data_IF_713864224081
#
_entry.id   IF_713864224081
#
_cell.length_a   1.000
_cell.length_b   1.000
_cell.length_c   1.000
_cell.angle_alpha   90.00
_cell.angle_beta   90.00
_cell.angle_gamma   90.00
#
_symmetry.space_group_name_H-M   'P 1'
#
loop_
_entity.id
_entity.type
_entity.pdbx_description
1 polymer ?
#
# COMPACT_ATOMS: atom_id res chain seq x y z
N UNK A 1 -12.06 33.99 11.64
CA UNK A 1 -11.33 33.39 10.54
C UNK A 1 -10.94 33.80 9.24
N UNK A 2 -9.46 33.69 9.18
CA UNK A 2 -9.38 34.95 7.91
C UNK A 2 -9.74 33.94 6.59
N UNK A 3 -10.36 34.78 5.82
CA UNK A 3 -10.94 34.73 4.96
C UNK A 3 -9.85 34.50 3.59
N UNK A 4 -8.93 35.09 4.05
CA UNK A 4 -7.66 35.45 2.49
C UNK A 4 -6.97 34.60 2.70
N UNK A 5 -6.47 33.63 2.81
CA UNK A 5 -6.07 32.72 2.98
C UNK A 5 -5.40 32.11 1.43
N UNK A 6 -3.87 32.25 1.15
CA UNK A 6 -3.70 32.34 -0.12
C UNK A 6 -3.46 30.79 -0.45
N UNK A 7 -3.99 30.27 -1.30
CA UNK A 7 -3.71 28.88 -1.80
C UNK A 7 -2.90 29.27 -3.00
N UNK A 8 -1.38 28.17 -3.13
CA UNK A 8 -0.89 27.79 -3.94
C UNK A 8 -0.87 26.32 -4.71
N UNK A 9 -1.30 26.16 -5.60
CA UNK A 9 -1.24 25.06 -6.81
C UNK A 9 0.22 24.86 -7.25
N UNK A 10 0.86 23.57 -6.67
CA UNK A 10 1.80 23.11 -7.16
C UNK A 10 1.18 21.43 -8.05
N UNK A 11 2.43 21.46 -9.69
CA UNK A 11 2.42 20.43 -10.01
C UNK A 11 3.85 19.43 -9.62
N UNK A 12 3.04 18.40 -9.69
CA UNK A 12 3.99 16.85 -9.68
C UNK A 12 5.51 17.22 -10.52
N UNK A 13 5.96 17.37 -9.33
CA UNK A 13 7.67 17.19 -10.01
C UNK A 13 8.19 16.08 -10.63
N UNK A 14 7.58 15.12 -10.39
CA UNK A 14 7.57 13.78 -11.21
C UNK A 14 6.41 13.09 -12.44
N UNK A 15 6.32 12.44 -13.17
CA UNK A 15 5.78 11.96 -13.81
C UNK A 15 5.26 10.88 -13.44
N UNK A 16 3.83 10.72 -12.81
CA UNK A 16 3.62 9.92 -12.53
C UNK A 16 2.76 9.11 -13.63
N UNK A 17 3.73 7.61 -13.95
CA UNK A 17 3.09 6.61 -14.66
C UNK A 17 1.42 6.28 -13.64
N UNK A 18 0.37 6.38 -15.19
CA UNK A 18 -1.15 5.65 -14.46
C UNK A 18 -0.80 4.26 -14.14
N UNK A 19 0.41 4.15 -13.86
CA UNK A 19 0.58 2.31 -13.40
C UNK A 19 0.33 2.28 -12.50
N UNK A 20 -0.48 2.59 -11.51
CA UNK A 20 -1.02 2.25 -9.87
C UNK A 20 -1.62 0.80 -9.72
N UNK A 21 -1.76 0.46 -11.20
CA UNK A 21 -2.45 -1.24 -10.98
C UNK A 21 -1.69 -1.79 -11.13
N UNK A 22 -0.24 -1.42 -11.26
CA UNK A 22 0.71 -2.21 -11.89
C UNK A 22 1.63 -3.29 -10.45
N UNK A 23 1.26 -4.58 -10.35
CA UNK A 23 1.67 -5.28 -9.16
C UNK A 23 3.14 -5.31 -8.90
N UNK A 24 3.56 -4.51 -8.29
CA UNK A 24 5.23 -4.15 -8.05
C UNK A 24 6.18 -5.39 -7.38
N UNK A 25 5.15 -5.89 -6.43
CA UNK A 25 5.30 -6.85 -5.40
C UNK A 25 5.05 -7.93 -5.57
N UNK A 26 5.03 -9.12 -5.08
CA UNK A 26 3.89 -10.66 -4.79
C UNK A 26 3.23 -10.20 -4.00
N UNK A 27 2.38 -10.47 -3.27
CA UNK A 27 1.13 -10.28 -2.12
C UNK A 27 2.10 -11.11 -0.85
N UNK A 28 2.62 -12.16 -0.83
CA UNK A 28 3.29 -13.02 0.20
C UNK A 28 4.60 -12.29 0.62
N UNK A 29 5.21 -11.07 -0.36
CA UNK A 29 6.50 -10.32 0.14
C UNK A 29 5.98 -9.36 0.72
N UNK A 30 4.86 -8.77 0.30
CA UNK A 30 4.41 -7.87 1.56
C UNK A 30 3.54 -8.05 2.47
N UNK A 31 3.42 -9.24 2.68
CA UNK A 31 2.86 -9.69 4.32
C UNK A 31 3.87 -9.93 5.11
N UNK A 32 4.85 -10.38 4.57
CA UNK A 32 6.59 -11.60 5.24
C UNK A 32 7.53 -9.68 5.70
N UNK A 33 7.39 -8.57 4.97
CA UNK A 33 7.58 -7.31 5.63
C UNK A 33 7.03 -6.82 6.50
N UNK A 34 5.33 -6.70 6.32
CA UNK A 34 4.54 -6.29 7.50
C UNK A 34 4.99 -6.55 8.62
N UNK A 35 4.54 -8.35 8.57
CA UNK A 35 4.90 -9.03 9.84
C UNK A 35 6.38 -9.10 10.42
N UNK A 36 7.30 -8.64 9.95
CA UNK A 36 8.91 -8.55 10.28
C UNK A 36 8.95 -7.16 10.99
N UNK A 37 8.03 -5.92 11.01
CA UNK A 37 7.89 -4.81 11.39
C UNK A 37 7.63 -4.70 13.24
N UNK A 38 6.80 -5.82 13.24
CA UNK A 38 6.00 -5.84 14.46
C UNK A 38 5.46 -4.86 14.96
N UNK A 39 5.00 -3.77 13.90
CA UNK A 39 4.25 -2.87 14.41
C UNK A 39 2.58 -3.43 14.66
N UNK A 40 1.68 -3.16 15.19
CA UNK A 40 0.44 -3.69 16.07
C UNK A 40 -0.47 -3.21 14.57
N UNK A 41 -0.25 -1.85 13.69
CA UNK A 41 -0.86 -1.41 13.08
C UNK A 41 -0.40 -2.60 11.58
N UNK A 42 0.32 -2.54 10.82
CA UNK A 42 0.83 -3.30 10.19
C UNK A 42 0.50 -4.86 10.23
N UNK A 43 0.37 -5.16 11.41
CA UNK A 43 -0.14 -6.40 11.42
C UNK A 43 -1.46 -6.52 11.26
N UNK A 44 -2.16 -5.55 11.33
CA UNK A 44 -3.31 -5.67 10.97
C UNK A 44 -3.80 -6.04 9.17
N UNK A 45 -2.73 -5.05 8.61
CA UNK A 45 -2.72 -5.00 7.30
C UNK A 45 -2.49 -6.26 6.67
N UNK A 46 -1.05 -6.68 7.48
CA UNK A 46 -0.97 -8.01 6.68
C UNK A 46 -1.75 -9.13 7.34
N UNK A 47 -2.61 -9.29 8.20
CA UNK A 47 -3.56 -10.12 8.26
C UNK A 47 -4.79 -10.26 7.21
N UNK A 48 -5.13 -9.33 6.45
CA UNK A 48 -6.16 -8.50 5.06
C UNK A 48 -5.52 -9.40 4.29
N UNK A 49 -4.35 -9.18 4.02
CA UNK A 49 -3.57 -9.13 2.74
C UNK A 49 -3.28 -11.05 2.80
N UNK A 50 -2.89 -11.40 4.15
CA UNK A 50 -3.04 -12.99 3.96
C UNK A 50 -4.25 -13.92 4.06
N UNK A 51 -5.10 -13.53 3.74
CA UNK A 51 -6.70 -14.09 3.85
C UNK A 51 -6.92 -13.59 2.47
N UNK A 52 -6.74 -12.56 2.20
CA UNK A 52 -7.49 -12.31 0.91
C UNK A 52 -6.76 -12.55 -0.35
N UNK A 53 -5.54 -12.58 0.31
CA UNK A 53 -4.20 -12.78 -1.44
C UNK A 53 -3.78 -13.99 -1.19
N UNK A 54 -2.82 -14.06 -0.34
CA UNK A 54 -1.48 -15.33 0.11
C UNK A 54 -2.30 -16.41 0.08
N UNK A 55 -3.57 -16.71 0.56
CA UNK A 55 -3.86 -18.12 1.30
C UNK A 55 -4.70 -18.69 -0.15
N UNK A 56 -4.70 -18.16 -1.03
CA UNK A 56 -5.94 -18.54 -2.04
C UNK A 56 -4.53 -19.16 -2.91
N UNK A 57 -3.49 -18.36 -2.91
CA UNK A 57 -2.08 -19.08 -3.97
C UNK A 57 -1.34 -19.84 -3.71
N UNK A 58 -1.45 -20.40 -1.89
CA UNK A 58 -1.17 -21.66 -1.04
C UNK A 58 -2.41 -22.60 -1.60
N UNK A 59 -3.00 -22.27 -1.56
CA UNK A 59 -4.56 -23.56 -2.04
C UNK A 59 -4.59 -24.33 -3.44
N UNK A 60 -3.99 -23.61 -4.39
CA UNK A 60 -3.93 -23.62 -5.60
C UNK A 60 -2.68 -24.17 -6.68
N UNK A 61 -2.02 -24.65 -5.52
CA UNK A 61 -0.66 -25.22 -6.04
C UNK A 61 -0.56 -26.59 -5.01
#
# INVERSE_FOLDING_TARGET
>A
MDTHGTIEIYDYFWNPKNDDAEQTVPPILVYADLIATGDQRNIVAADFLLKEYVTKYIREN
#
